data_IF_038425284640
#
_entry.id   IF_038425284640
#
_cell.length_a   1.000
_cell.length_b   1.000
_cell.length_c   1.000
_cell.angle_alpha   90.00
_cell.angle_beta   90.00
_cell.angle_gamma   90.00
#
_symmetry.space_group_name_H-M   'P 1'
#
loop_
_entity.id
_entity.type
_entity.pdbx_description
1 polymer ?
#
# COMPACT_ATOMS: atom_id res chain seq x y z
N UNK A 1 43.05 -15.00 5.89
CA UNK A 1 42.45 -16.23 5.55
C UNK A 1 40.76 -14.81 4.45
N UNK A 2 40.91 -14.78 3.39
CA UNK A 2 39.56 -14.16 2.59
C UNK A 2 38.38 -15.19 2.63
N UNK A 3 37.62 -15.25 2.68
CA UNK A 3 36.41 -15.85 2.23
C UNK A 3 35.39 -14.43 1.20
N UNK A 4 36.00 -15.20 0.07
CA UNK A 4 35.32 -14.60 -0.96
C UNK A 4 34.23 -15.23 -0.81
N UNK A 5 33.15 -14.10 -0.41
CA UNK A 5 31.97 -14.16 -0.94
C UNK A 5 31.60 -14.62 -2.26
N UNK A 6 31.23 -15.80 -2.74
CA UNK A 6 30.89 -16.48 -4.35
C UNK A 6 29.55 -15.00 -5.14
N UNK A 7 29.56 -14.32 -5.56
CA UNK A 7 28.48 -13.41 -6.70
C UNK A 7 27.94 -14.76 -7.16
N UNK A 8 26.78 -15.18 -6.69
CA UNK A 8 26.47 -16.37 -7.90
C UNK A 8 25.95 -15.52 -9.41
N UNK A 9 26.22 -15.86 -10.24
CA UNK A 9 25.94 -14.87 -11.77
C UNK A 9 24.73 -15.28 -11.58
N UNK A 10 23.94 -14.59 -11.61
CA UNK A 10 22.76 -14.23 -12.60
C UNK A 10 22.28 -14.86 -13.52
N UNK A 11 21.28 -16.03 -13.55
CA UNK A 11 21.23 -16.56 -14.93
C UNK A 11 19.43 -15.75 -15.77
N UNK A 12 19.85 -16.15 -17.01
CA UNK A 12 18.71 -15.68 -17.35
C UNK A 12 17.09 -15.56 -16.94
N UNK A 13 16.76 -17.04 -16.49
CA UNK A 13 15.51 -17.38 -15.28
C UNK A 13 15.40 -16.47 -14.46
N UNK A 14 16.42 -15.98 -14.02
CA UNK A 14 16.68 -14.68 -12.60
C UNK A 14 16.11 -13.56 -13.12
N UNK A 15 16.53 -13.14 -14.28
CA UNK A 15 16.12 -12.24 -14.83
C UNK A 15 15.18 -11.85 -15.50
N UNK A 16 14.32 -12.94 -15.75
CA UNK A 16 12.55 -13.05 -16.41
C UNK A 16 12.23 -13.49 -14.97
N UNK A 17 12.47 -13.66 -14.05
CA UNK A 17 11.90 -14.27 -12.92
C UNK A 17 12.10 -12.35 -12.08
N UNK A 18 13.01 -11.84 -12.27
CA UNK A 18 12.78 -10.56 -11.44
C UNK A 18 12.30 -9.28 -12.46
N UNK A 19 11.47 -9.70 -13.29
CA UNK A 19 11.35 -8.57 -14.71
C UNK A 19 9.55 -8.27 -13.72
N UNK A 20 8.90 -9.02 -12.74
CA UNK A 20 7.86 -9.09 -12.02
C UNK A 20 8.15 -9.21 -10.38
N UNK A 21 7.04 -8.00 -9.96
CA UNK A 21 7.74 -8.22 -8.05
C UNK A 21 7.01 -9.38 -7.84
N UNK A 22 8.01 -9.42 -6.55
CA UNK A 22 8.14 -10.92 -5.71
C UNK A 22 6.31 -11.23 -5.40
N UNK A 23 5.70 -9.67 -4.72
CA UNK A 23 4.09 -9.90 -4.22
C UNK A 23 3.44 -10.28 -5.59
N UNK A 24 3.88 -9.49 -7.09
CA UNK A 24 2.76 -9.54 -8.03
C UNK A 24 2.39 -11.53 -8.74
N UNK A 25 4.31 -11.90 -8.50
CA UNK A 25 4.39 -13.33 -8.43
C UNK A 25 3.77 -14.19 -7.46
N UNK A 26 3.70 -13.79 -6.40
CA UNK A 26 2.67 -14.46 -5.45
C UNK A 26 1.37 -14.58 -5.85
N UNK A 27 0.81 -13.34 -6.03
CA UNK A 27 -0.60 -12.76 -6.26
C UNK A 27 -0.91 -13.88 -7.68
N UNK A 28 0.10 -13.85 -8.39
CA UNK A 28 -0.40 -14.48 -9.61
C UNK A 28 -0.84 -16.54 -9.35
N UNK A 29 0.49 -16.74 -8.97
CA UNK A 29 0.42 -18.33 -8.45
C UNK A 29 -0.69 -18.52 -7.91
N UNK A 30 -1.50 -17.37 -6.73
CA UNK A 30 -2.43 -17.55 -6.16
C UNK A 30 -3.83 -17.69 -7.20
N UNK A 31 -3.78 -16.96 -7.94
CA UNK A 31 -5.29 -16.58 -8.43
C UNK A 31 -5.20 -17.77 -9.89
N UNK A 32 -3.78 -18.26 -10.50
CA UNK A 32 -3.65 -19.29 -10.80
C UNK A 32 -4.19 -20.97 -9.84
N UNK A 33 -3.72 -21.16 -8.85
CA UNK A 33 -3.92 -22.03 -7.88
C UNK A 33 -5.67 -22.02 -8.05
N UNK A 34 -6.05 -20.95 -7.50
CA UNK A 34 -7.90 -20.69 -7.48
C UNK A 34 -8.84 -20.73 -8.78
N UNK A 35 -8.22 -21.28 -9.85
CA UNK A 35 -8.60 -21.76 -11.58
C UNK A 35 -8.29 -23.03 -11.63
N UNK A 36 -7.24 -23.89 -11.12
CA UNK A 36 -6.86 -25.16 -11.04
C UNK A 36 -7.97 -25.45 -10.06
N UNK A 37 -8.22 -24.90 -8.88
CA UNK A 37 -9.14 -25.80 -7.85
C UNK A 37 -10.52 -25.30 -8.35
N UNK A 38 -10.96 -24.43 -8.77
CA UNK A 38 -12.28 -24.09 -9.42
C UNK A 38 -13.14 -25.28 -10.13
N UNK A 39 -12.66 -26.54 -10.85
CA UNK A 39 -13.37 -27.41 -11.40
C UNK A 39 -11.98 -28.39 -12.03
N UNK A 40 -12.04 -29.79 -11.29
CA UNK A 40 -11.06 -30.43 -11.93
C UNK A 40 -10.28 -30.82 -13.09
N UNK A 41 -11.30 -30.16 -13.92
CA UNK A 41 -10.84 -29.98 -15.77
C UNK A 41 -9.87 -28.57 -15.94
N UNK A 42 -9.86 -27.96 -15.03
CA UNK A 42 -9.38 -26.87 -15.54
C UNK A 42 -7.86 -27.06 -15.56
N UNK A 43 -7.06 -26.74 -16.79
CA UNK A 43 -5.58 -26.71 -16.55
C UNK A 43 -5.46 -25.26 -17.56
N UNK A 44 -3.46 -25.21 -17.92
CA UNK A 44 -3.11 -24.95 -18.75
C UNK A 44 -2.64 -25.48 -19.89
N UNK A 45 -2.81 -25.46 -21.02
CA UNK A 45 -3.48 -23.93 -21.63
C UNK A 45 -4.93 -24.70 -21.39
N UNK A 46 -5.57 -23.96 -20.76
CA UNK A 46 -7.19 -23.79 -21.04
C UNK A 46 -8.16 -23.22 -22.06
N UNK A 47 -9.20 -23.93 -22.27
CA UNK A 47 -10.18 -23.48 -23.80
C UNK A 47 -10.33 -22.55 -23.10
N UNK A 48 -11.23 -21.59 -23.89
CA UNK A 48 -12.36 -20.41 -24.11
C UNK A 48 -13.80 -20.78 -23.24
N UNK A 49 -13.83 -22.26 -23.31
CA UNK A 49 -15.08 -22.44 -22.55
C UNK A 49 -15.01 -22.56 -20.94
N UNK A 50 -13.41 -23.19 -20.94
CA UNK A 50 -13.34 -23.44 -19.07
C UNK A 50 -12.95 -21.54 -18.59
N UNK A 51 -12.61 -21.11 -19.38
CA UNK A 51 -11.90 -19.71 -18.87
C UNK A 51 -13.80 -18.77 -19.14
N UNK A 52 -14.42 -18.97 -19.72
CA UNK A 52 -16.00 -18.48 -19.58
C UNK A 52 -16.86 -18.66 -18.45
N UNK A 53 -16.66 -20.49 -18.19
CA UNK A 53 -17.07 -20.69 -17.01
C UNK A 53 -16.74 -20.28 -15.54
N UNK A 54 -15.47 -20.31 -15.89
CA UNK A 54 -14.80 -19.53 -14.89
C UNK A 54 -15.38 -18.20 -14.38
N UNK A 55 -15.06 -17.52 -15.19
CA UNK A 55 -15.40 -15.62 -15.36
C UNK A 55 -17.23 -15.96 -14.90
N UNK A 56 -17.85 -16.38 -15.23
CA UNK A 56 -19.49 -16.95 -14.76
C UNK A 56 -19.11 -17.20 -13.06
N UNK A 57 -18.49 -17.91 -12.58
CA UNK A 57 -18.57 -18.25 -11.72
C UNK A 57 -17.91 -17.79 -10.68
N UNK A 58 -16.90 -16.45 -10.92
CA UNK A 58 -16.17 -15.48 -10.45
C UNK A 58 -17.27 -14.06 -10.18
N UNK A 59 -17.94 -14.22 -11.33
CA UNK A 59 -19.24 -12.87 -11.31
C UNK A 59 -20.29 -13.05 -9.65
N UNK A 60 -20.28 -13.73 -9.36
CA UNK A 60 -21.22 -14.38 -8.58
C UNK A 60 -21.21 -13.43 -7.20
N UNK A 61 -19.94 -13.12 -6.66
CA UNK A 61 -19.11 -13.22 -5.59
C UNK A 61 -17.70 -12.48 -5.82
N UNK A 62 -17.11 -12.45 -6.58
CA UNK A 62 -16.29 -11.37 -6.70
C UNK A 62 -16.38 -9.83 -7.79
N UNK A 63 -15.66 -8.85 -6.85
CA UNK A 63 -15.85 -7.55 -7.70
C UNK A 63 -14.63 -7.84 -8.67
N UNK A 64 -14.65 -6.87 -9.51
CA UNK A 64 -14.83 -6.74 -10.89
C UNK A 64 -13.59 -6.45 -10.93
N UNK A 65 -12.21 -6.04 -10.07
CA UNK A 65 -11.16 -5.52 -10.51
C UNK A 65 -10.38 -6.83 -9.95
N UNK A 66 -10.55 -7.75 -9.32
CA UNK A 66 -10.66 -9.13 -8.52
C UNK A 66 -10.70 -9.77 -9.61
N UNK A 67 -11.97 -9.89 -10.70
CA UNK A 67 -12.25 -10.87 -12.06
C UNK A 67 -11.10 -10.23 -12.49
N UNK A 68 -10.33 -9.19 -13.48
CA UNK A 68 -9.80 -8.71 -14.03
C UNK A 68 -8.22 -8.67 -13.86
N UNK A 69 -7.90 -8.81 -12.46
CA UNK A 69 -6.44 -9.49 -12.23
C UNK A 69 -6.34 -10.82 -12.12
N UNK A 70 -7.14 -11.49 -11.53
CA UNK A 70 -7.55 -13.36 -12.01
C UNK A 70 -7.27 -13.39 -13.75
N UNK A 71 -8.14 -13.03 -14.56
CA UNK A 71 -8.03 -12.77 -16.25
C UNK A 71 -6.76 -12.61 -16.25
N UNK A 72 -5.91 -11.64 -15.99
CA UNK A 72 -4.70 -11.03 -16.33
C UNK A 72 -3.86 -12.29 -15.48
N UNK A 73 -3.94 -12.91 -14.82
CA UNK A 73 -2.85 -13.89 -13.80
C UNK A 73 -2.73 -14.82 -14.95
N UNK A 74 -3.88 -15.76 -15.13
CA UNK A 74 -4.19 -16.75 -16.30
C UNK A 74 -3.47 -16.29 -17.51
N UNK A 75 -3.90 -15.11 -18.48
CA UNK A 75 -3.16 -14.92 -19.82
C UNK A 75 -1.41 -14.71 -19.84
N UNK A 76 -1.09 -14.52 -18.22
CA UNK A 76 0.47 -14.49 -18.27
C UNK A 76 0.60 -16.09 -17.76
N UNK A 77 0.03 -17.03 -17.29
CA UNK A 77 0.27 -18.63 -17.31
C UNK A 77 0.19 -19.01 -18.63
N UNK A 78 -0.55 -19.05 -19.23
CA UNK A 78 -0.68 -19.30 -20.80
C UNK A 78 0.98 -18.81 -21.35
N UNK A 79 1.33 -17.32 -21.48
CA UNK A 79 2.26 -17.13 -22.03
C UNK A 79 3.59 -17.92 -21.55
N UNK A 80 4.00 -18.11 -20.18
CA UNK A 80 4.80 -18.90 -19.32
C UNK A 80 5.02 -20.37 -19.59
N UNK A 81 3.65 -20.91 -20.19
CA UNK A 81 3.61 -22.19 -21.04
C UNK A 81 3.85 -21.87 -22.53
N UNK A 82 4.14 -21.43 -23.03
CA UNK A 82 4.62 -20.82 -24.61
C UNK A 82 3.12 -20.91 -25.34
N UNK A 83 1.83 -20.90 -24.50
CA UNK A 83 0.88 -20.97 -25.35
C UNK A 83 -0.28 -20.04 -25.83
N UNK A 84 -0.87 -19.76 -26.42
CA UNK A 84 -1.76 -18.61 -26.82
C UNK A 84 -2.90 -18.43 -25.70
N UNK A 85 -2.88 -17.01 -25.01
CA UNK A 85 -4.00 -17.03 -24.31
C UNK A 85 -5.89 -16.89 -24.63
N UNK A 86 -6.22 -17.65 -24.30
CA UNK A 86 -7.88 -17.46 -24.39
C UNK A 86 -8.46 -16.45 -23.54
N UNK A 87 -7.79 -15.44 -22.58
CA UNK A 87 -8.27 -14.34 -22.39
C UNK A 87 -8.71 -12.89 -23.43
N UNK A 88 -8.49 -12.88 -24.52
CA UNK A 88 -8.53 -12.35 -25.35
C UNK A 88 -9.22 -12.46 -26.44
N UNK A 89 -10.14 -13.68 -26.37
CA UNK A 89 -10.85 -14.17 -27.01
C UNK A 89 -12.25 -13.24 -26.77
N UNK A 90 -13.03 -13.38 -28.39
CA UNK A 90 -14.03 -12.12 -27.89
C UNK A 90 -15.48 -12.28 -26.96
N UNK A 91 -15.14 -13.58 -27.22
CA UNK A 91 -16.54 -13.89 -25.93
C UNK A 91 -15.93 -13.97 -24.52
N UNK A 92 -14.80 -13.78 -24.10
CA UNK A 92 -14.51 -13.59 -22.76
C UNK A 92 -14.60 -11.68 -22.99
N UNK A 93 -13.89 -11.37 -23.74
CA UNK A 93 -14.54 -9.59 -23.94
C UNK A 93 -16.01 -9.05 -23.02
N UNK A 94 -16.84 -9.67 -23.98
CA UNK A 94 -17.84 -9.37 -24.03
C UNK A 94 -18.60 -10.00 -22.67
N UNK A 95 -18.16 -11.36 -22.18
CA UNK A 95 -18.99 -11.26 -20.84
C UNK A 95 -18.51 -10.19 -19.96
N UNK A 96 -16.76 -9.88 -19.82
CA UNK A 96 -16.18 -8.77 -18.80
C UNK A 96 -17.28 -7.44 -18.87
N UNK A 97 -17.24 -7.39 -20.02
CA UNK A 97 -18.00 -5.73 -20.70
C UNK A 97 -19.63 -5.87 -19.59
N UNK A 98 -20.47 -7.30 -19.94
CA UNK A 98 -21.38 -7.65 -19.37
C UNK A 98 -21.66 -7.54 -17.69
N UNK A 99 -20.28 -8.01 -17.44
CA UNK A 99 -20.21 -7.94 -15.53
C UNK A 99 -19.84 -6.76 -15.10
N UNK A 100 -19.03 -6.12 -15.89
CA UNK A 100 -19.08 -4.45 -15.36
C UNK A 100 -20.43 -3.57 -15.31
N UNK A 101 -21.12 -4.18 -16.83
CA UNK A 101 -22.29 -3.17 -16.72
C UNK A 101 -23.35 -3.68 -15.61
N UNK A 102 -23.60 -4.95 -15.24
CA UNK A 102 -24.21 -5.64 -14.62
C UNK A 102 -23.74 -5.40 -12.70
N UNK A 103 -22.44 -5.15 -12.59
CA UNK A 103 -22.07 -4.76 -11.24
C UNK A 103 -21.65 -3.83 -10.81
N UNK A 104 -21.35 -2.89 -12.05
CA UNK A 104 -20.37 -1.43 -11.48
C UNK A 104 -18.97 -1.82 -11.80
N UNK A 105 -18.30 -0.64 -11.97
CA UNK A 105 -17.18 -0.66 -11.25
C UNK A 105 -16.39 0.11 -10.42
N UNK A 106 -17.47 0.63 -9.54
CA UNK A 106 -17.62 1.24 -8.04
C UNK A 106 -16.40 0.39 -7.36
N UNK A 107 -15.16 1.28 -7.02
CA UNK A 107 -14.07 0.48 -5.85
C UNK A 107 -14.49 1.18 -4.79
N UNK A 108 -14.80 0.85 -3.57
CA UNK A 108 -14.82 1.25 -2.26
C UNK A 108 -13.70 1.57 -1.89
N UNK A 109 -13.44 3.07 -2.02
CA UNK A 109 -11.88 3.45 -1.83
C UNK A 109 -11.85 3.93 -0.11
N UNK A 110 -10.95 3.54 0.64
CA UNK A 110 -10.67 3.80 1.86
C UNK A 110 -10.95 5.37 2.61
N UNK A 111 -11.59 5.80 3.56
CA UNK A 111 -11.91 7.13 4.18
C UNK A 111 -10.30 7.76 3.81
N UNK A 112 -10.31 8.88 3.67
CA UNK A 112 -8.90 9.66 4.17
C UNK A 112 -9.08 9.82 5.62
N UNK A 113 -7.90 9.88 6.18
CA UNK A 113 -7.69 10.50 7.88
C UNK A 113 -7.47 11.66 7.59
N UNK A 114 -8.42 12.68 7.42
CA UNK A 114 -8.16 14.41 7.66
C UNK A 114 -6.96 14.68 8.59
N UNK A 115 -6.75 16.09 8.66
CA UNK A 115 -6.01 16.48 9.62
C UNK A 115 -6.40 16.60 11.03
N UNK A 116 -8.07 16.60 11.19
CA UNK A 116 -8.42 16.79 12.66
C UNK A 116 -8.60 15.18 13.32
N UNK A 117 -9.11 14.23 12.09
CA UNK A 117 -9.05 12.97 12.54
C UNK A 117 -7.53 12.38 13.13
N UNK A 118 -6.36 12.89 12.14
CA UNK A 118 -5.03 12.77 12.94
C UNK A 118 -5.09 13.05 14.23
N UNK A 119 -5.46 14.51 14.68
CA UNK A 119 -5.17 14.51 15.67
C UNK A 119 -5.61 14.12 16.95
N UNK A 120 -7.18 13.67 16.54
CA UNK A 120 -8.32 12.71 17.79
C UNK A 120 -7.91 11.44 17.96
N UNK A 121 -7.12 10.66 16.88
CA UNK A 121 -6.04 9.65 16.80
C UNK A 121 -5.32 9.10 17.67
N UNK A 122 -3.69 10.41 17.33
CA UNK A 122 -3.35 10.98 18.57
C UNK A 122 -3.48 11.06 20.07
N UNK A 123 -4.38 11.61 20.25
CA UNK A 123 -5.18 11.47 21.55
C UNK A 123 -5.87 10.26 21.85
N UNK A 124 -6.21 9.41 21.47
CA UNK A 124 -6.43 8.55 22.13
C UNK A 124 -5.31 7.69 22.03
N UNK A 125 -4.43 7.18 20.35
CA UNK A 125 -3.21 6.27 20.58
C UNK A 125 -2.57 6.72 22.19
N UNK A 126 -2.26 8.24 22.71
CA UNK A 126 -1.79 7.86 23.74
C UNK A 126 -2.34 8.14 25.26
N UNK A 127 -3.21 7.68 25.13
CA UNK A 127 -4.10 6.70 26.47
C UNK A 127 -3.26 5.18 26.65
N UNK A 128 -2.71 4.53 25.72
CA UNK A 128 -1.98 3.10 25.84
C UNK A 128 -0.47 3.01 26.47
N UNK A 129 -0.70 1.94 26.63
CA UNK A 129 1.30 1.44 27.16
C UNK A 129 2.15 2.04 26.54
N UNK A 130 3.22 2.59 27.03
CA UNK A 130 4.36 3.82 26.88
C UNK A 130 5.01 3.08 25.50
N UNK A 131 5.60 2.17 25.19
CA UNK A 131 6.15 1.61 24.43
C UNK A 131 4.90 1.61 23.15
N UNK A 132 3.95 0.91 23.38
CA UNK A 132 2.82 1.35 21.84
C UNK A 132 2.29 2.32 22.01
N UNK A 133 2.17 3.57 23.05
CA UNK A 133 2.12 5.09 22.46
C UNK A 133 3.45 5.84 22.13
N UNK A 134 4.46 5.39 22.09
CA UNK A 134 5.60 5.99 20.90
C UNK A 134 5.80 5.64 19.61
N UNK A 135 5.09 4.00 19.48
CA UNK A 135 5.44 3.62 17.96
C UNK A 135 4.40 4.03 17.72
N UNK A 136 2.98 4.08 17.84
CA UNK A 136 2.24 4.17 17.04
C UNK A 136 1.41 5.54 16.70
N UNK A 137 2.08 6.71 18.04
CA UNK A 137 2.68 8.02 17.42
C UNK A 137 3.41 8.20 16.35
N UNK A 138 4.33 7.99 16.60
CA UNK A 138 5.71 7.82 15.04
C UNK A 138 4.81 7.42 13.88
N UNK A 139 4.38 6.07 13.91
CA UNK A 139 3.86 5.81 12.76
C UNK A 139 2.88 6.49 12.03
N UNK A 140 1.56 7.03 12.83
CA UNK A 140 0.33 8.06 12.45
C UNK A 140 1.27 9.11 11.71
N UNK A 141 2.40 9.78 12.61
CA UNK A 141 2.87 11.25 12.28
C UNK A 141 3.60 11.14 10.86
N UNK A 142 4.26 10.37 10.91
CA UNK A 142 5.54 9.42 9.52
C UNK A 142 4.44 9.26 8.39
N UNK A 143 3.80 8.36 9.06
CA UNK A 143 3.23 7.70 7.94
C UNK A 143 2.08 8.94 6.94
N UNK A 144 1.29 9.69 8.01
CA UNK A 144 0.77 10.83 7.43
C UNK A 144 1.37 11.71 7.17
N UNK A 145 2.52 12.69 7.18
CA UNK A 145 2.96 13.89 7.16
C UNK A 145 3.70 13.25 5.56
N UNK A 146 4.66 12.14 5.55
CA UNK A 146 5.52 11.56 4.42
C UNK A 146 4.42 10.85 3.08
N UNK A 147 3.19 10.99 3.68
CA UNK A 147 2.33 10.09 2.92
C UNK A 147 2.70 8.76 2.70
N UNK A 148 3.29 7.59 3.01
CA UNK A 148 4.12 7.00 3.01
C UNK A 148 2.27 5.56 2.57
N UNK A 149 3.08 4.60 1.62
CA UNK A 149 2.55 3.41 1.77
C UNK A 149 2.64 2.50 2.93
N UNK A 150 1.77 1.68 2.82
CA UNK A 150 1.63 0.65 4.63
C UNK A 150 2.74 -0.02 3.95
N UNK A 151 3.25 -0.35 3.07
CA UNK A 151 4.46 -1.72 2.91
C UNK A 151 5.71 -0.69 3.18
N UNK A 152 5.91 0.34 2.68
CA UNK A 152 6.85 1.36 2.66
C UNK A 152 7.20 1.66 3.92
N UNK A 153 6.07 1.91 4.82
CA UNK A 153 6.22 2.28 6.47
C UNK A 153 6.43 1.57 6.95
N UNK A 154 6.35 0.19 6.68
CA UNK A 154 6.40 -1.26 7.55
C UNK A 154 8.20 -1.79 7.14
N UNK A 155 8.86 -1.42 6.49
CA UNK A 155 10.09 -2.10 5.89
C UNK A 155 11.29 -0.52 6.10
N UNK A 156 10.95 0.24 6.87
CA UNK A 156 11.31 1.63 6.95
C UNK A 156 12.72 1.09 8.03
N UNK A 157 13.50 1.65 7.49
CA UNK A 157 15.22 1.14 8.48
C UNK A 157 15.42 2.25 9.22
N UNK A 158 16.19 2.29 10.20
CA UNK A 158 17.20 3.41 11.07
C UNK A 158 17.67 4.24 10.45
N UNK A 159 18.71 3.31 9.16
CA UNK A 159 19.69 3.93 8.44
C UNK A 159 18.99 5.08 7.43
N UNK A 160 17.82 4.65 6.88
CA UNK A 160 17.25 5.21 5.56
C UNK A 160 16.90 6.49 6.04
N UNK A 161 16.93 6.86 7.63
CA UNK A 161 17.03 8.43 7.86
C UNK A 161 17.89 9.20 8.20
N UNK A 162 18.07 10.31 7.48
CA UNK A 162 18.78 11.36 7.66
C UNK A 162 18.31 12.81 8.91
N UNK A 163 18.86 13.59 9.73
CA UNK A 163 18.45 13.91 10.58
C UNK A 163 18.90 15.64 9.85
N UNK A 164 18.11 16.48 9.39
CA UNK A 164 18.32 17.90 9.22
C UNK A 164 17.80 18.68 10.11
N UNK A 165 18.52 19.87 10.78
CA UNK A 165 17.69 21.03 11.62
C UNK A 165 16.24 21.64 10.82
N UNK A 166 16.22 21.21 9.74
CA UNK A 166 14.97 21.96 8.88
C UNK A 166 14.00 20.58 8.53
N UNK A 167 14.26 19.59 9.14
CA UNK A 167 12.76 17.82 9.30
C UNK A 167 13.97 16.81 9.30
N UNK A 168 13.40 16.08 8.68
CA UNK A 168 14.13 14.58 8.11
C UNK A 168 14.04 14.06 6.48
N UNK A 169 14.97 13.41 6.37
CA UNK A 169 14.93 12.95 4.63
C UNK A 169 14.67 11.53 5.43
N UNK A 170 13.86 11.12 4.59
CA UNK A 170 13.61 9.07 4.72
C UNK A 170 13.94 9.00 3.31
N UNK A 171 14.66 7.83 2.72
CA UNK A 171 15.39 7.02 1.99
C UNK A 171 14.43 5.63 1.47
N UNK A 172 13.73 5.91 0.81
CA UNK A 172 13.24 4.64 0.22
C UNK A 172 14.00 4.23 -0.72
N UNK A 173 14.44 2.73 -0.23
CA UNK A 173 14.99 1.58 -0.84
C UNK A 173 14.58 1.09 -1.95
N UNK A 174 13.41 0.49 -2.09
CA UNK A 174 12.68 -0.20 -2.98
C UNK A 174 10.77 0.21 -2.76
N UNK A 175 10.24 0.82 -3.50
CA UNK A 175 9.03 1.39 -3.68
C UNK A 175 8.66 0.42 -4.68
N UNK A 176 6.61 0.68 -4.61
CA UNK A 176 6.47 0.14 -5.78
C UNK A 176 6.34 0.75 -7.04
N UNK A 177 7.01 1.75 -7.15
CA UNK A 177 6.75 3.10 -8.20
C UNK A 177 8.80 3.23 -8.57
N UNK A 178 9.34 2.72 -8.18
CA UNK A 178 11.27 2.47 -8.12
C UNK A 178 11.17 0.86 -8.28
N UNK A 179 10.99 0.39 -8.90
CA UNK A 179 11.41 -1.15 -9.43
C UNK A 179 13.44 -0.55 -9.77
N UNK A 180 13.50 0.27 -10.81
CA UNK A 180 14.69 0.27 -11.06
C UNK A 180 15.87 0.25 -9.76
N UNK A 181 15.31 0.59 -8.61
CA UNK A 181 16.25 0.98 -7.40
C UNK A 181 16.67 1.68 -7.73
N UNK A 182 17.22 3.16 -8.31
CA UNK A 182 17.19 4.35 -7.72
C UNK A 182 16.60 5.12 -6.84
N UNK A 183 15.83 4.67 -5.73
CA UNK A 183 15.67 5.27 -4.83
C UNK A 183 15.11 6.69 -4.99
N UNK A 184 14.06 6.83 -3.59
CA UNK A 184 13.42 7.93 -3.77
C UNK A 184 13.74 8.11 -2.19
N UNK A 185 13.81 10.09 -2.14
CA UNK A 185 13.74 10.60 -0.85
C UNK A 185 12.44 11.51 -0.65
N UNK A 186 12.32 11.38 0.66
CA UNK A 186 11.32 11.89 1.03
C UNK A 186 11.08 12.85 2.07
N UNK A 187 11.42 14.12 2.24
CA UNK A 187 11.35 14.87 2.98
C UNK A 187 10.48 15.95 3.75
N UNK A 188 10.13 15.19 4.87
CA UNK A 188 9.18 15.44 6.15
C UNK A 188 9.74 16.82 6.87
N UNK A 189 9.31 17.89 7.05
CA UNK A 189 9.50 19.04 7.51
C UNK A 189 9.46 18.96 9.07
N UNK A 190 9.86 20.07 9.61
CA UNK A 190 9.45 20.37 11.28
C UNK A 190 7.91 20.53 11.24
N UNK A 191 7.48 20.31 12.47
CA UNK A 191 6.20 20.79 13.04
C UNK A 191 6.19 21.07 14.30
N UNK A 192 5.93 21.76 14.96
CA UNK A 192 5.17 22.00 16.66
C UNK A 192 4.86 21.40 17.19
N UNK A 193 5.56 20.95 18.33
CA UNK A 193 5.49 20.33 19.60
C UNK A 193 5.82 18.56 19.09
N UNK A 194 4.29 18.36 19.58
CA UNK A 194 4.40 16.72 19.52
C UNK A 194 3.79 15.90 18.48
N UNK A 195 3.45 16.98 17.57
CA UNK A 195 3.05 16.89 16.21
C UNK A 195 4.61 16.28 15.07
N UNK A 196 5.22 17.30 15.46
CA UNK A 196 6.64 17.06 14.79
C UNK A 196 7.05 15.39 14.03
N UNK A 197 7.55 15.07 13.23
CA UNK A 197 7.85 13.44 12.65
C UNK A 197 8.77 13.47 13.60
N UNK A 198 10.01 14.56 13.74
CA UNK A 198 11.56 14.66 13.94
C UNK A 198 11.42 14.15 15.46
N UNK A 199 10.54 15.07 15.97
CA UNK A 199 10.64 14.80 17.45
C UNK A 199 10.03 13.39 18.15
N UNK A 200 9.14 13.30 17.13
CA UNK A 200 8.00 11.55 17.44
C UNK A 200 8.91 10.32 17.03
N UNK A 201 9.17 10.48 15.86
CA UNK A 201 10.66 9.33 15.73
C UNK A 201 11.95 9.38 16.85
N UNK A 202 12.46 10.63 17.40
CA UNK A 202 13.48 10.65 18.09
C UNK A 202 13.02 9.80 19.48
N UNK A 203 11.14 10.27 19.83
CA UNK A 203 11.03 10.02 21.25
C UNK A 203 10.52 8.35 21.19
N UNK A 204 10.25 7.68 19.35
CA UNK A 204 10.52 6.39 19.64
C UNK A 204 11.55 5.67 19.84
N UNK A 205 12.40 6.66 19.07
CA UNK A 205 14.11 5.88 19.14
C UNK A 205 14.04 5.44 20.47
N UNK A 206 14.06 6.71 20.89
CA UNK A 206 14.45 6.94 22.36
C UNK A 206 14.00 5.78 23.08
N UNK A 207 12.37 5.78 23.46
CA UNK A 207 11.84 4.71 24.39
C UNK A 207 11.84 3.38 23.86
N UNK A 208 11.92 2.91 22.72
CA UNK A 208 12.67 1.55 22.31
C UNK A 208 13.83 0.95 22.32
N UNK A 209 14.64 1.88 22.55
CA UNK A 209 16.37 1.81 21.84
C UNK A 209 16.65 1.29 20.55
N UNK A 210 15.79 1.29 20.11
CA UNK A 210 16.06 0.94 18.57
C UNK A 210 17.50 1.84 17.68
N UNK A 211 18.04 1.51 17.45
CA UNK A 211 19.46 2.67 16.77
C UNK A 211 20.00 2.19 15.42
N UNK A 212 19.02 0.61 14.94
CA UNK A 212 19.50 0.07 13.85
C UNK A 212 18.57 -1.08 13.46
N UNK A 213 18.36 -1.28 12.04
CA UNK A 213 17.73 -2.21 11.42
C UNK A 213 16.35 -1.21 11.34
N UNK A 214 14.89 -2.37 11.09
CA UNK A 214 13.81 -1.81 11.11
C UNK A 214 12.71 -0.91 12.36
N UNK A 215 12.78 0.27 11.64
CA UNK A 215 12.70 1.11 12.41
C UNK A 215 11.34 0.83 13.56
N UNK A 216 9.79 0.16 12.70
CA UNK A 216 8.64 -0.12 13.19
C UNK A 216 8.52 -1.90 13.54
N UNK A 217 8.50 -1.98 14.68
CA UNK A 217 8.51 -3.45 14.94
C UNK A 217 7.50 -3.96 16.01
N UNK A 218 6.95 -5.19 15.61
CA UNK A 218 5.50 -5.36 16.54
C UNK A 218 5.87 -5.47 17.76
N UNK A 219 4.79 -4.77 18.93
CA UNK A 219 4.75 -4.78 19.79
C UNK A 219 4.05 -5.74 20.51
N UNK A 220 4.23 -7.03 21.79
CA UNK A 220 3.38 -7.74 22.14
C UNK A 220 2.69 -7.19 23.38
N UNK A 221 1.61 -8.23 23.86
CA UNK A 221 0.72 -7.22 24.96
C UNK A 221 1.45 -6.79 26.45
N UNK A 222 2.39 -7.56 26.59
CA UNK A 222 3.33 -6.84 27.73
C UNK A 222 3.75 -5.59 27.15
N UNK A 223 4.10 -5.07 26.32
CA UNK A 223 4.58 -3.43 25.57
C UNK A 223 6.01 -4.07 25.32
N UNK A 224 6.08 -5.48 24.89
CA UNK A 224 7.79 -5.71 24.84
C UNK A 224 7.94 -5.80 22.96
N UNK A 225 9.25 -5.17 22.75
CA UNK A 225 9.40 -5.20 21.06
C UNK A 225 10.20 -6.47 20.72
N UNK A 226 9.47 -6.97 19.32
CA UNK A 226 9.87 -7.71 18.52
C UNK A 226 11.46 -7.93 17.74
N UNK A 227 11.59 -8.26 17.39
CA UNK A 227 12.66 -7.99 16.20
C UNK A 227 12.50 -7.86 14.85
N UNK A 228 11.36 -8.63 14.21
CA UNK A 228 11.29 -8.37 13.00
C UNK A 228 10.25 -7.26 12.72
N UNK A 229 10.35 -6.75 11.63
CA UNK A 229 9.51 -5.66 11.04
C UNK A 229 8.43 -5.69 11.30
N UNK A 230 7.55 -5.08 11.43
CA UNK A 230 5.68 -4.76 10.93
C UNK A 230 5.43 -5.29 9.71
N UNK A 231 4.22 -6.58 9.73
CA UNK A 231 4.05 -6.33 8.25
C UNK A 231 3.09 -5.41 7.60
N UNK A 232 2.99 -5.06 6.47
CA UNK A 232 2.24 -3.89 6.07
C UNK A 232 0.94 -4.43 6.48
N UNK A 233 0.14 -5.73 6.70
CA UNK A 233 -1.17 -5.57 7.11
C UNK A 233 -1.20 -5.43 8.68
N UNK A 234 -0.03 -5.32 9.87
CA UNK A 234 -0.33 -4.63 11.08
C UNK A 234 -0.23 -3.76 11.05
N UNK A 235 0.44 -3.18 10.15
CA UNK A 235 -0.23 -1.40 9.87
C UNK A 235 -1.39 -1.07 9.72
N UNK A 236 -1.71 -1.75 8.95
CA UNK A 236 -3.55 -1.64 8.50
C UNK A 236 -4.45 -1.56 9.72
N UNK A 237 -3.63 -3.16 10.53
CA UNK A 237 -4.30 -3.21 11.65
C UNK A 237 -3.86 -2.42 12.88
N UNK A 238 -3.01 -1.41 13.30
CA UNK A 238 -3.06 -0.63 14.01
C UNK A 238 -3.52 0.62 13.65
N UNK A 239 -3.48 1.14 12.39
CA UNK A 239 -4.40 2.17 11.95
C UNK A 239 -6.12 2.18 12.78
N UNK A 240 -6.60 1.01 11.91
CA UNK A 240 -8.02 0.69 12.27
C UNK A 240 -8.02 0.68 13.52
N UNK A 241 -7.59 -0.01 14.83
CA UNK A 241 -7.63 0.16 16.28
C UNK A 241 -7.86 1.02 16.28
N UNK A 242 -6.94 2.04 16.25
CA UNK A 242 -6.70 4.02 16.72
C UNK A 242 -8.00 4.31 16.25
N UNK A 243 -8.41 4.14 14.92
CA UNK A 243 -9.48 4.94 14.66
C UNK A 243 -11.01 4.32 15.38
N UNK A 244 -11.37 2.81 15.66
CA UNK A 244 -12.21 2.34 16.26
C UNK A 244 -12.31 3.31 17.58
N UNK A 245 -11.01 3.17 18.08
CA UNK A 245 -11.39 4.43 19.66
C UNK A 245 -11.62 5.26 19.30
N UNK A 246 -11.37 5.95 18.34
CA UNK A 246 -12.28 7.41 17.63
C UNK A 246 -13.89 7.13 18.20
N UNK A 247 -14.28 5.88 17.94
CA UNK A 247 -16.30 5.83 17.69
C UNK A 247 -16.01 6.06 16.52
N UNK A 248 -15.34 5.76 15.10
CA UNK A 248 -15.24 5.89 13.64
C UNK A 248 -15.59 4.22 13.13
N UNK A 249 -16.30 3.75 12.18
CA UNK A 249 -16.14 2.23 12.15
C UNK A 249 -14.90 2.18 10.83
N UNK A 250 -14.04 1.06 11.77
CA UNK A 250 -12.84 1.07 11.20
C UNK A 250 -12.68 0.05 9.84
N UNK A 251 -13.97 -0.21 9.11
CA UNK A 251 -14.10 -1.02 8.07
C UNK A 251 -13.93 0.02 6.74
N UNK A 252 -14.10 1.24 7.37
CA UNK A 252 -14.12 2.26 6.15
C UNK A 252 -12.34 2.53 5.74
N UNK A 253 -11.61 1.94 6.58
CA UNK A 253 -10.64 2.67 6.82
C UNK A 253 -9.29 1.67 6.43
N UNK A 254 -8.09 2.08 6.15
CA UNK A 254 -7.14 1.45 5.94
C UNK A 254 -5.96 1.85 5.99
N UNK A 255 -4.18 1.21 5.97
CA UNK A 255 -3.60 1.64 6.23
C UNK A 255 -3.00 3.03 4.99
N UNK A 256 -3.82 3.19 3.86
CA UNK A 256 -3.74 3.79 2.84
C UNK A 256 -4.23 4.99 3.16
N UNK A 257 -5.25 5.18 4.14
CA UNK A 257 -5.80 6.22 4.49
C UNK A 257 -5.28 7.25 5.30
N UNK A 258 -4.04 7.10 5.73
CA UNK A 258 -3.35 7.92 6.32
C UNK A 258 -2.48 8.49 4.95
N UNK A 259 -2.17 7.94 4.08
CA UNK A 259 -1.70 8.90 2.49
C UNK A 259 -2.73 9.53 2.39
N UNK A 260 -3.87 8.78 1.92
CA UNK A 260 -5.38 9.42 0.98
C UNK A 260 -5.30 10.56 1.92
N UNK A 261 -5.20 10.70 3.29
CA UNK A 261 -5.64 12.05 4.34
C UNK A 261 -4.44 13.24 3.77
N UNK A 262 -3.32 12.70 3.86
CA UNK A 262 -2.37 13.97 3.48
C UNK A 262 -3.07 14.27 2.02
N UNK A 263 -2.94 13.79 1.10
CA UNK A 263 -3.10 14.28 -0.37
C UNK A 263 -4.63 15.41 -0.29
N UNK A 264 -5.49 14.68 0.45
CA UNK A 264 -7.03 15.13 0.25
C UNK A 264 -6.61 16.82 1.42
N UNK A 265 -5.81 16.67 2.67
CA UNK A 265 -5.20 18.01 3.13
C UNK A 265 -4.64 18.87 2.34
N UNK A 266 -3.65 18.66 1.83
CA UNK A 266 -2.96 19.10 0.54
C UNK A 266 -3.75 19.99 -0.86
N UNK A 267 -4.73 18.85 -1.37
CA UNK A 267 -6.13 19.57 -2.14
C UNK A 267 -6.28 20.84 -1.40
N UNK A 268 -7.23 20.31 -0.24
CA UNK A 268 -7.77 21.30 0.62
C UNK A 268 -6.88 22.90 0.88
N UNK A 269 -5.42 22.27 1.07
CA UNK A 269 -4.61 23.80 1.41
C UNK A 269 -4.12 24.41 0.20
N UNK A 270 -4.89 23.75 -1.22
CA UNK A 270 -4.86 24.66 -2.31
C UNK A 270 -2.94 24.35 -3.28
N UNK A 271 -2.24 23.47 -2.88
CA UNK A 271 -0.72 22.72 -2.75
C UNK A 271 -1.12 22.15 -4.30
N UNK A 272 -0.28 22.37 -5.33
CA UNK A 272 -0.39 22.04 -6.59
C UNK A 272 0.11 20.61 -6.88
N UNK A 273 -0.81 20.06 -7.79
CA UNK A 273 -0.47 18.27 -7.94
C UNK A 273 0.77 18.16 -8.28
N UNK A 274 1.76 18.84 -8.75
CA UNK A 274 2.90 18.49 -8.59
C UNK A 274 3.72 18.40 -7.76
N UNK A 275 3.37 19.56 -6.84
CA UNK A 275 4.49 19.13 -5.39
C UNK A 275 3.89 17.87 -4.50
N UNK A 276 2.18 17.84 -4.78
CA UNK A 276 1.56 16.21 -3.94
C UNK A 276 2.47 15.14 -4.54
N UNK A 277 2.60 15.15 -5.79
CA UNK A 277 2.99 14.28 -6.74
C UNK A 277 4.68 13.49 -5.96
N UNK A 278 5.63 15.07 -5.41
CA UNK A 278 6.41 14.88 -5.25
C UNK A 278 6.67 14.12 -3.46
N UNK A 279 5.85 14.43 -2.90
CA UNK A 279 6.01 13.87 -1.96
C UNK A 279 5.18 12.52 -1.96
N UNK A 280 3.99 12.05 -2.76
CA UNK A 280 3.52 11.26 -2.60
C UNK A 280 4.08 9.87 -3.83
N UNK A 281 4.99 10.29 -4.38
CA UNK A 281 5.98 9.68 -5.37
C UNK A 281 4.89 8.67 -6.82
N UNK A 282 3.95 9.64 -6.83
CA UNK A 282 2.56 9.57 -7.74
C UNK A 282 3.18 9.36 -9.36
N UNK A 283 3.20 8.75 -10.20
CA UNK A 283 3.81 8.44 -11.53
C UNK A 283 2.62 8.92 -12.56
N UNK A 284 1.34 8.95 -12.16
CA UNK A 284 0.18 9.78 -13.08
C UNK A 284 -0.63 10.42 -12.10
N UNK A 285 -1.36 11.87 -12.61
CA UNK A 285 -1.43 13.01 -12.16
C UNK A 285 -3.10 12.01 -11.89
N UNK A 286 -3.71 11.28 -12.81
CA UNK A 286 -4.86 10.90 -12.79
C UNK A 286 -5.25 10.17 -11.71
N UNK A 287 -4.03 9.13 -10.98
CA UNK A 287 -4.52 8.61 -9.57
C UNK A 287 -4.25 9.64 -8.42
N UNK A 288 -3.54 10.69 -8.49
CA UNK A 288 -4.18 12.24 -7.78
C UNK A 288 -4.79 12.43 -7.74
N UNK A 289 -5.97 12.62 -9.40
CA UNK A 289 -7.05 13.34 -9.48
C UNK A 289 -8.42 12.61 -8.44
N UNK A 290 -7.91 10.94 -8.19
CA UNK A 290 -9.46 10.74 -7.01
C UNK A 290 -9.46 11.39 -6.34
N UNK A 291 -8.69 11.77 -5.66
CA UNK A 291 -8.78 13.02 -4.33
C UNK A 291 -8.97 14.51 -4.23
N UNK A 292 -8.29 14.47 -5.31
CA UNK A 292 -8.79 16.08 -6.29
C UNK A 292 -10.21 16.13 -6.52
N UNK A 293 -11.01 15.33 -7.25
CA UNK A 293 -12.39 15.71 -7.05
C UNK A 293 -13.04 15.23 -5.44
N UNK A 294 -12.62 14.53 -4.65
CA UNK A 294 -13.57 14.89 -2.67
C UNK A 294 -13.12 16.16 -2.80
N UNK A 295 -11.95 16.92 -2.48
CA UNK A 295 -11.64 18.27 -2.52
C UNK A 295 -12.34 19.01 -3.07
N UNK A 296 -12.09 19.38 -4.30
CA UNK A 296 -12.79 20.26 -5.21
C UNK A 296 -14.03 20.21 -5.09
N UNK A 297 -14.82 19.03 -5.12
CA UNK A 297 -16.41 18.82 -4.39
C UNK A 297 -17.26 20.04 -3.18
N UNK A 298 -16.29 19.80 -2.16
CA UNK A 298 -16.22 20.21 -0.99
C UNK A 298 -15.77 21.51 -1.11
N UNK A 299 -15.70 22.24 -2.21
CA UNK A 299 -15.23 23.44 -2.34
C UNK A 299 -15.76 24.38 -3.69
N UNK A 300 -17.01 23.84 -4.33
CA UNK A 300 -17.65 24.25 -4.62
C UNK A 300 -18.71 25.60 -3.99
N UNK A 301 -18.87 26.80 -4.48
CA UNK A 301 -19.71 27.65 -3.44
C UNK A 301 -21.28 27.42 -4.04
N UNK A 302 -22.03 27.30 -3.15
CA UNK A 302 -23.72 27.86 -3.54
C UNK A 302 -23.48 28.86 -4.76
N UNK A 303 -24.66 28.55 -5.64
CA UNK A 303 -25.09 29.17 -6.50
C UNK A 303 -26.10 30.61 -6.27
N UNK A 304 -26.39 30.05 -5.36
CA UNK A 304 -27.50 30.72 -4.51
C UNK A 304 -27.47 31.86 -3.71
#
# INVERSE_FOLDING_TARGET
>A
MNEQASSATLTEADYVAASKAQSTRKEYGKDLHYFLDADSSNCIPASVDQIATYLAKMAGHLAVKTIERRLISLHVAHLEAGEPSPVHHQRIKAMLRGIRRTKGIATKQATAIVKDDLLEMLVVAGKGKPMQVARNSALLIVGWVGAFRRSELATLRCEDIAWLDSGIEITLRHSKVDQSGAGFVKFLPNAHGSRCPRLALQHWQTVSGITEGYLFRPINRHDQIGEQPLTPHAVSQIVKRIIELTGRDPAKYSGHSLRAGFVTEGVLAGIPSYQLMQVTAHRSEQTLQKYVRIGKRRRIPSLL
#
